data_IF_702754593164
#
_entry.id   IF_702754593164
#
_cell.length_a   1.000
_cell.length_b   1.000
_cell.length_c   1.000
_cell.angle_alpha   90.00
_cell.angle_beta   90.00
_cell.angle_gamma   90.00
#
_symmetry.space_group_name_H-M   'P 1'
#
loop_
_entity.id
_entity.type
_entity.pdbx_description
1 polymer ?
#
# COMPACT_ATOMS: atom_id res chain seq x y z
N UNK A 1 -32.10 -17.72 49.06
CA UNK A 1 -32.32 -16.66 48.47
C UNK A 1 -30.65 -15.98 48.33
N UNK A 2 -29.97 -16.47 48.63
CA UNK A 2 -28.09 -16.09 48.69
C UNK A 2 -27.60 -16.16 47.17
N UNK A 3 -28.19 -16.81 46.16
CA UNK A 3 -27.63 -17.40 44.68
C UNK A 3 -28.20 -16.40 43.56
N UNK A 4 -28.72 -15.63 43.70
CA UNK A 4 -29.96 -14.82 42.83
C UNK A 4 -28.90 -13.64 42.69
N UNK A 5 -28.42 -13.21 43.73
CA UNK A 5 -27.34 -11.64 43.85
C UNK A 5 -26.23 -12.02 43.33
N UNK A 6 -25.53 -12.65 43.32
CA UNK A 6 -24.46 -12.97 42.61
C UNK A 6 -24.12 -13.20 41.02
N UNK A 7 -25.19 -13.36 40.52
CA UNK A 7 -25.54 -14.15 39.21
C UNK A 7 -26.12 -12.39 38.37
N UNK A 8 -27.14 -11.48 39.45
CA UNK A 8 -27.21 -10.31 39.21
C UNK A 8 -25.85 -9.24 38.77
N UNK A 9 -24.86 -9.68 39.81
CA UNK A 9 -23.85 -8.62 39.81
C UNK A 9 -23.15 -9.02 38.98
N UNK A 10 -22.86 -10.34 38.06
CA UNK A 10 -21.73 -10.56 37.42
C UNK A 10 -22.47 -10.19 35.79
N UNK A 11 -23.98 -9.71 35.73
CA UNK A 11 -24.49 -9.27 34.54
C UNK A 11 -23.75 -7.62 34.63
N UNK A 12 -24.23 -7.38 35.93
CA UNK A 12 -23.95 -5.64 35.93
C UNK A 12 -22.92 -5.47 35.78
N UNK A 13 -21.64 -6.30 35.85
CA UNK A 13 -19.95 -6.12 35.53
C UNK A 13 -19.56 -6.02 34.05
N UNK A 14 -20.25 -6.80 33.23
CA UNK A 14 -20.52 -6.56 31.36
C UNK A 14 -21.36 -5.78 31.06
N UNK A 15 -21.88 -4.83 31.38
CA UNK A 15 -23.01 -3.74 31.02
C UNK A 15 -22.17 -2.62 30.96
N UNK A 16 -21.38 -2.61 32.13
CA UNK A 16 -20.20 -1.28 32.46
C UNK A 16 -18.84 -1.08 31.56
N UNK A 17 -18.71 -2.23 31.01
CA UNK A 17 -17.01 -2.17 30.11
C UNK A 17 -18.05 -2.12 28.52
N UNK A 18 -18.71 -1.49 28.18
CA UNK A 18 -18.83 -0.77 26.88
C UNK A 18 -18.45 0.90 26.71
N UNK A 19 -17.97 1.38 27.74
CA UNK A 19 -17.69 3.03 27.00
C UNK A 19 -16.41 2.95 27.38
N UNK A 20 -15.52 1.68 25.96
CA UNK A 20 -14.87 2.78 24.93
C UNK A 20 -15.13 3.89 24.21
N UNK A 21 -14.95 4.98 25.11
CA UNK A 21 -14.95 6.47 23.97
C UNK A 21 -14.17 6.13 23.00
N UNK A 22 -14.69 5.38 21.97
CA UNK A 22 -13.57 6.11 20.52
C UNK A 22 -13.77 7.38 20.80
N UNK A 23 -12.55 7.98 20.78
CA UNK A 23 -11.93 8.94 20.76
C UNK A 23 -12.14 9.09 18.72
N UNK A 24 -13.10 10.02 18.48
CA UNK A 24 -12.59 10.43 17.16
C UNK A 24 -11.43 11.52 18.03
N UNK A 25 -10.07 10.58 17.11
CA UNK A 25 -9.15 11.80 16.98
C UNK A 25 -9.81 12.93 16.33
N UNK A 26 -9.54 13.78 17.18
CA UNK A 26 -10.03 14.91 16.34
C UNK A 26 -8.28 15.37 15.99
N UNK A 27 -8.62 15.77 14.74
CA UNK A 27 -7.20 16.02 13.55
C UNK A 27 -6.67 16.94 14.47
N UNK A 28 -5.44 17.06 15.07
CA UNK A 28 -4.37 17.45 15.72
C UNK A 28 -3.84 18.01 14.46
N UNK A 29 -3.97 18.99 13.72
CA UNK A 29 -3.32 20.30 13.36
C UNK A 29 -2.05 19.83 12.33
N UNK A 30 -1.49 19.47 11.57
CA UNK A 30 -0.63 19.22 10.41
C UNK A 30 -0.53 19.49 9.25
N UNK A 31 -1.42 20.82 8.97
CA UNK A 31 -1.56 20.65 7.70
C UNK A 31 -2.39 19.85 6.75
N UNK A 32 -3.55 19.97 6.20
CA UNK A 32 -4.30 20.15 4.88
C UNK A 32 -3.43 20.11 3.58
N UNK A 33 -1.77 19.68 3.20
CA UNK A 33 -1.31 19.72 2.73
C UNK A 33 -1.45 18.11 1.34
N UNK A 34 -2.04 18.58 0.54
CA UNK A 34 -2.18 17.41 -0.15
C UNK A 34 -0.27 17.15 -0.93
N UNK A 35 -0.03 15.36 -1.09
CA UNK A 35 1.65 15.04 -1.23
C UNK A 35 1.92 16.11 -2.91
N UNK A 36 2.80 15.77 -2.85
CA UNK A 36 3.36 16.58 -4.44
C UNK A 36 2.53 15.70 -5.59
N UNK A 37 2.01 16.11 -6.79
CA UNK A 37 1.77 15.90 -7.97
C UNK A 37 0.08 15.45 -7.52
N UNK A 38 -0.46 15.65 -6.53
CA UNK A 38 -1.70 15.08 -5.94
C UNK A 38 -2.87 16.38 -6.06
N UNK A 39 -3.90 16.07 -6.33
CA UNK A 39 -5.05 17.43 -6.23
C UNK A 39 -6.55 16.49 -5.84
N UNK A 40 -7.17 17.02 -5.03
CA UNK A 40 -8.49 16.99 -4.50
C UNK A 40 -9.49 17.85 -5.17
N UNK A 41 -10.49 17.24 -5.65
CA UNK A 41 -11.68 18.45 -6.39
C UNK A 41 -12.20 18.60 -5.51
N UNK A 42 -12.52 20.38 -5.51
CA UNK A 42 -13.77 21.26 -4.74
C UNK A 42 -15.07 20.71 -4.79
N UNK A 43 -15.09 20.18 -5.83
CA UNK A 43 -17.13 19.88 -6.40
C UNK A 43 -16.87 18.35 -5.92
N UNK A 44 -16.16 17.30 -6.15
CA UNK A 44 -16.69 15.78 -5.88
C UNK A 44 -15.88 15.32 -4.93
N UNK A 45 -14.92 16.45 -4.23
CA UNK A 45 -14.17 14.97 -3.44
C UNK A 45 -13.12 14.34 -3.60
N UNK A 46 -13.07 14.14 -5.25
CA UNK A 46 -12.43 12.74 -5.36
C UNK A 46 -10.97 13.57 -5.46
N UNK A 47 -10.03 12.27 -5.97
CA UNK A 47 -8.63 12.26 -5.28
C UNK A 47 -7.49 11.92 -6.90
N UNK A 48 -7.07 12.77 -7.15
CA UNK A 48 -6.45 13.18 -8.48
C UNK A 48 -5.17 12.64 -8.17
N UNK A 49 -4.53 11.61 -8.82
CA UNK A 49 -2.87 11.60 -8.68
C UNK A 49 -2.25 10.99 -9.57
N UNK A 50 -1.20 12.16 -10.21
CA UNK A 50 -0.53 12.25 -11.47
C UNK A 50 0.58 11.48 -10.94
N UNK A 51 0.85 11.05 -10.43
CA UNK A 51 2.44 10.64 -10.23
C UNK A 51 2.63 9.78 -10.74
N UNK A 52 1.35 8.46 -11.28
CA UNK A 52 1.71 7.65 -12.14
C UNK A 52 2.07 7.76 -13.62
N UNK A 53 1.84 9.01 -13.68
CA UNK A 53 2.69 9.51 -15.15
C UNK A 53 3.71 10.67 -15.07
N UNK A 54 4.13 10.91 -13.73
CA UNK A 54 5.69 11.37 -13.43
C UNK A 54 6.49 10.75 -13.12
N UNK A 55 6.96 11.25 -14.93
CA UNK A 55 8.51 10.57 -14.78
C UNK A 55 9.72 11.08 -14.48
N UNK A 56 10.57 10.55 -13.67
CA UNK A 56 11.82 10.33 -12.72
C UNK A 56 12.53 10.58 -13.94
N UNK A 57 13.94 11.12 -13.93
CA UNK A 57 15.56 10.91 -14.50
C UNK A 57 15.83 9.19 -13.97
N UNK A 58 16.55 8.91 -14.52
CA UNK A 58 17.19 7.24 -13.62
C UNK A 58 18.29 8.17 -13.42
N UNK A 59 18.73 7.42 -11.75
CA UNK A 59 19.41 7.97 -11.51
C UNK A 59 20.77 7.01 -11.88
N UNK A 60 20.92 5.57 -12.15
CA UNK A 60 21.37 4.83 -12.57
C UNK A 60 21.51 4.00 -14.13
N UNK A 61 22.50 3.61 -14.43
CA UNK A 61 22.35 2.84 -15.57
C UNK A 61 21.60 1.25 -15.40
N UNK A 62 22.16 1.05 -14.05
CA UNK A 62 21.41 -0.78 -13.68
C UNK A 62 20.07 -0.39 -12.74
N UNK A 63 18.91 0.42 -12.90
CA UNK A 63 17.89 0.74 -12.33
C UNK A 63 17.02 0.86 -13.66
N UNK A 64 17.58 1.21 -14.77
CA UNK A 64 17.15 1.35 -16.05
C UNK A 64 16.53 0.08 -16.98
N UNK A 65 17.29 -1.38 -16.30
CA UNK A 65 17.59 -2.79 -16.35
C UNK A 65 16.42 -3.47 -16.05
N UNK A 66 16.00 -2.69 -14.47
CA UNK A 66 15.30 -3.41 -13.50
C UNK A 66 13.50 -3.55 -13.90
N UNK A 67 12.83 -2.32 -14.23
CA UNK A 67 11.80 -2.05 -14.80
C UNK A 67 11.52 -1.11 -15.95
N UNK A 68 9.93 -1.50 -16.22
CA UNK A 68 9.31 -1.04 -17.55
C UNK A 68 9.33 0.66 -17.29
N UNK A 69 10.79 1.28 -16.82
CA UNK A 69 10.47 2.56 -16.69
C UNK A 69 10.80 3.24 -18.14
N UNK A 70 9.71 4.29 -18.31
CA UNK A 70 10.19 5.21 -19.72
C UNK A 70 11.11 6.00 -19.13
N UNK A 71 12.30 6.00 -20.21
CA UNK A 71 13.13 6.75 -20.69
C UNK A 71 13.42 7.83 -20.97
N UNK A 72 11.90 8.43 -21.70
CA UNK A 72 11.59 9.74 -22.59
C UNK A 72 10.41 9.83 -22.05
N UNK A 73 10.51 11.80 -22.53
CA UNK A 73 9.28 12.29 -21.83
C UNK A 73 8.00 12.39 -22.59
N UNK A 74 6.60 12.80 -22.06
CA UNK A 74 6.32 13.01 -23.08
C UNK A 74 5.90 13.83 -24.58
N UNK A 75 5.99 13.58 -25.20
CA UNK A 75 5.69 14.02 -26.69
C UNK A 75 4.82 14.31 -27.01
N UNK A 76 4.32 16.00 -27.70
CA UNK A 76 3.27 16.27 -28.33
C UNK A 76 3.59 16.63 -29.87
N UNK A 77 2.87 16.54 -30.85
CA UNK A 77 2.96 16.72 -32.36
C UNK A 77 2.16 18.51 -32.30
N UNK A 78 3.31 19.62 -33.08
CA UNK A 78 2.62 20.87 -32.83
C UNK A 78 2.54 20.62 -35.08
N UNK A 79 1.43 20.33 -35.12
CA UNK A 79 1.26 20.54 -36.66
C UNK A 79 1.34 21.57 -36.83
N UNK A 80 0.90 22.75 -36.27
CA UNK A 80 0.47 23.93 -37.17
C UNK A 80 1.26 24.59 -36.86
N UNK A 81 2.97 24.21 -35.65
CA UNK A 81 3.57 25.19 -34.85
C UNK A 81 4.68 24.77 -35.90
N UNK A 82 4.87 24.20 -36.46
CA UNK A 82 5.81 23.05 -37.04
C UNK A 82 6.95 22.73 -35.62
N UNK A 83 6.95 22.35 -34.69
CA UNK A 83 8.14 21.80 -33.66
C UNK A 83 7.53 20.87 -33.04
N UNK A 84 7.96 19.63 -32.09
CA UNK A 84 7.96 19.21 -31.32
C UNK A 84 8.26 19.40 -30.18
N UNK A 85 7.21 19.09 -29.61
CA UNK A 85 6.76 19.47 -27.63
C UNK A 85 7.32 18.21 -26.87
N UNK A 86 7.95 18.74 -26.06
CA UNK A 86 8.80 17.42 -25.22
C UNK A 86 8.42 17.88 -23.68
N UNK A 87 7.47 17.37 -23.12
CA UNK A 87 6.71 17.74 -21.55
C UNK A 87 6.92 16.62 -20.46
N UNK A 88 7.14 16.59 -19.57
CA UNK A 88 6.83 15.88 -18.16
C UNK A 88 5.70 16.59 -17.42
N UNK A 89 5.13 15.64 -16.56
CA UNK A 89 3.88 16.13 -15.50
C UNK A 89 4.95 15.93 -14.13
N UNK A 90 4.51 17.08 -13.38
CA UNK A 90 4.66 17.30 -12.02
C UNK A 90 6.74 17.20 -11.58
N UNK A 91 7.32 16.80 -12.88
CA UNK A 91 8.71 16.10 -12.73
C UNK A 91 9.57 16.78 -14.17
N UNK A 92 10.68 17.20 -13.86
CA UNK A 92 11.68 18.11 -15.02
C UNK A 92 11.61 16.98 -16.01
N UNK A 93 11.96 17.36 -17.03
CA UNK A 93 12.20 16.56 -18.46
C UNK A 93 13.01 15.51 -18.36
N UNK A 94 13.39 13.97 -18.49
CA UNK A 94 14.46 13.09 -18.53
C UNK A 94 15.26 13.18 -19.65
N UNK A 95 15.21 14.32 -20.56
CA UNK A 95 16.28 14.49 -21.20
C UNK A 95 17.25 15.43 -20.98
N UNK A 96 18.69 15.21 -20.95
CA UNK A 96 19.52 16.20 -20.42
C UNK A 96 19.90 17.63 -21.50
N UNK A 97 18.52 18.60 -21.22
CA UNK A 97 18.88 19.64 -22.24
C UNK A 97 20.45 20.63 -22.01
N UNK A 98 20.36 21.18 -22.67
CA UNK A 98 22.18 21.89 -22.67
C UNK A 98 21.63 23.12 -23.52
N UNK A 99 22.02 24.51 -22.93
CA UNK A 99 21.62 25.74 -24.04
C UNK A 99 20.76 26.81 -24.31
N UNK A 100 19.69 26.03 -23.12
CA UNK A 100 18.14 26.85 -23.28
C UNK A 100 18.68 28.35 -23.20
N UNK A 101 17.76 28.75 -24.05
CA UNK A 101 17.56 30.53 -24.33
C UNK A 101 17.10 31.50 -23.61
N UNK A 102 17.38 31.93 -23.20
CA UNK A 102 17.14 32.85 -21.71
C UNK A 102 16.82 32.36 -20.29
N UNK A 103 17.06 31.04 -19.99
CA UNK A 103 17.18 30.40 -18.66
C UNK A 103 18.61 30.38 -17.98
N UNK A 104 19.23 30.59 -17.24
CA UNK A 104 20.18 30.21 -16.32
C UNK A 104 20.55 29.00 -16.31
N UNK A 105 21.89 28.46 -16.35
CA UNK A 105 22.52 27.21 -16.31
C UNK A 105 21.83 26.31 -14.88
N UNK A 106 21.96 27.11 -14.24
CA UNK A 106 21.32 26.66 -12.66
C UNK A 106 19.79 26.27 -12.42
N UNK A 107 18.88 26.73 -13.39
CA UNK A 107 17.42 26.09 -13.81
C UNK A 107 17.28 25.04 -14.96
N UNK A 108 18.65 24.94 -15.92
CA UNK A 108 17.85 23.86 -16.80
C UNK A 108 17.77 22.78 -16.22
N UNK A 109 17.52 22.20 -15.06
CA UNK A 109 17.94 20.87 -14.33
C UNK A 109 16.10 20.61 -13.98
N UNK A 110 15.27 21.59 -13.81
CA UNK A 110 13.82 22.12 -13.84
C UNK A 110 13.23 22.44 -14.83
N UNK A 111 13.65 22.63 -15.55
CA UNK A 111 12.59 22.62 -17.23
C UNK A 111 11.82 21.42 -17.29
N UNK A 112 10.79 21.55 -17.20
CA UNK A 112 9.45 20.54 -17.38
C UNK A 112 8.81 20.42 -18.10
N UNK A 113 9.18 21.37 -19.56
CA UNK A 113 8.86 21.52 -20.72
C UNK A 113 9.79 22.34 -21.55
N UNK A 114 10.07 21.84 -22.82
CA UNK A 114 10.31 22.34 -23.77
C UNK A 114 10.23 22.24 -25.51
N UNK A 115 10.61 22.74 -26.23
CA UNK A 115 10.85 22.95 -28.07
C UNK A 115 12.01 22.85 -28.44
N UNK A 116 12.19 22.46 -29.48
CA UNK A 116 13.34 22.47 -30.39
C UNK A 116 12.89 23.11 -31.76
N UNK A 117 13.28 24.69 -31.85
CA UNK A 117 13.38 25.57 -33.28
C UNK A 117 14.38 26.03 -33.69
N UNK A 118 15.05 26.09 -34.80
CA UNK A 118 16.26 26.32 -35.52
C UNK A 118 17.48 25.68 -34.93
N UNK A 119 17.57 24.49 -34.39
CA UNK A 119 19.26 24.08 -33.58
C UNK A 119 18.66 24.88 -32.05
N UNK A 120 17.77 25.87 -31.52
CA UNK A 120 17.58 25.84 -30.32
C UNK A 120 16.70 25.69 -29.66
N UNK A 121 16.89 25.63 -28.11
CA UNK A 121 16.08 25.00 -27.36
C UNK A 121 15.50 25.61 -26.22
N UNK A 122 14.04 25.79 -26.39
CA UNK A 122 13.43 27.23 -25.64
C UNK A 122 12.37 26.18 -24.64
N UNK A 123 12.78 26.82 -23.26
CA UNK A 123 12.23 26.44 -22.17
C UNK A 123 10.70 26.81 -22.57
N UNK A 124 9.64 26.06 -21.93
CA UNK A 124 8.31 26.83 -21.73
C UNK A 124 7.41 26.59 -20.54
N UNK A 125 8.37 26.07 -19.41
CA UNK A 125 7.79 26.30 -17.89
C UNK A 125 9.30 25.45 -17.67
N UNK A 126 8.99 25.96 -16.21
CA UNK A 126 9.58 25.05 -15.17
C UNK A 126 8.81 24.17 -14.27
N UNK A 127 9.20 23.06 -13.59
CA UNK A 127 8.54 21.92 -13.09
C UNK A 127 8.01 22.42 -11.92
N UNK A 128 6.41 22.43 -11.81
CA UNK A 128 5.41 22.20 -10.56
C UNK A 128 4.82 21.23 -10.16
N UNK A 129 4.53 21.03 -9.13
CA UNK A 129 4.14 20.10 -8.29
C UNK A 129 2.59 20.08 -8.18
N UNK A 130 2.10 20.86 -8.07
CA UNK A 130 0.79 21.41 -7.56
C UNK A 130 -0.32 21.66 -8.65
N UNK A 131 -0.95 20.38 -8.86
CA UNK A 131 -2.21 20.79 -9.77
C UNK A 131 -3.34 21.23 -9.33
N UNK A 132 -4.38 21.86 -9.85
CA UNK A 132 -4.69 22.69 -9.42
C UNK A 132 -6.10 22.53 -10.30
N UNK A 133 -7.30 22.72 -9.80
CA UNK A 133 -9.04 22.27 -10.47
C UNK A 133 -9.26 23.97 -10.92
N UNK A 134 -9.40 24.33 -11.87
CA UNK A 134 -10.16 25.03 -12.73
C UNK A 134 -11.54 24.81 -12.96
N UNK A 135 -12.33 25.25 -12.25
CA UNK A 135 -13.92 24.85 -12.51
C UNK A 135 -14.04 23.11 -12.34
N UNK A 136 -14.65 22.52 -13.44
CA UNK A 136 -14.37 21.04 -13.62
C UNK A 136 -13.07 20.62 -14.18
N UNK A 137 -11.79 21.39 -14.40
CA UNK A 137 -10.73 20.91 -15.47
C UNK A 137 -9.69 20.39 -14.16
N UNK A 138 -8.61 19.67 -14.40
CA UNK A 138 -7.63 19.44 -13.72
C UNK A 138 -6.60 19.88 -14.40
N UNK A 139 -5.96 21.04 -14.33
CA UNK A 139 -4.71 21.94 -14.90
C UNK A 139 -3.65 22.19 -13.59
N UNK A 140 -2.48 22.01 -14.73
CA UNK A 140 -1.14 22.37 -13.89
C UNK A 140 -0.54 23.03 -15.02
N UNK A 141 0.15 24.07 -14.14
CA UNK A 141 0.90 25.50 -14.64
C UNK A 141 2.11 25.25 -14.60
N UNK A 142 2.79 25.78 -15.50
CA UNK A 142 4.47 25.83 -15.62
C UNK A 142 4.70 27.35 -16.52
N UNK A 143 5.72 28.07 -15.00
CA UNK A 143 6.02 29.34 -15.22
C UNK A 143 7.45 30.02 -15.66
N UNK A 144 8.00 30.82 -15.73
CA UNK A 144 9.47 31.02 -15.77
C UNK A 144 10.47 30.05 -16.63
N UNK A 145 9.60 29.82 -18.37
CA UNK A 145 10.34 29.82 -19.73
C UNK A 145 11.37 30.87 -20.03
N UNK A 146 11.55 30.34 -20.88
CA UNK A 146 12.73 31.08 -21.87
C UNK A 146 11.88 32.45 -22.06
N UNK A 147 12.32 33.51 -22.20
CA UNK A 147 11.86 35.12 -23.11
C UNK A 147 10.42 35.44 -23.97
N UNK A 148 9.58 35.61 -24.16
CA UNK A 148 9.38 35.86 -25.20
C UNK A 148 9.75 36.63 -26.14
N UNK A 149 9.25 35.90 -27.70
CA UNK A 149 9.43 37.01 -28.71
C UNK A 149 8.34 38.27 -28.80
N UNK A 150 9.26 39.58 -28.06
CA UNK A 150 7.96 40.68 -28.06
C UNK A 150 8.39 41.74 -27.00
N UNK A 151 7.28 42.86 -27.38
CA UNK A 151 7.93 44.07 -26.71
C UNK A 151 7.84 43.89 -25.42
N UNK A 152 9.30 44.32 -24.25
CA UNK A 152 9.19 44.48 -23.02
C UNK A 152 7.88 45.34 -22.11
N UNK A 153 7.04 44.42 -21.99
CA UNK A 153 5.97 45.18 -20.89
C UNK A 153 6.72 45.49 -19.52
N UNK A 154 7.13 47.24 -19.39
CA UNK A 154 7.99 47.50 -18.74
C UNK A 154 9.91 46.75 -18.85
N UNK A 155 10.36 47.08 -17.74
CA UNK A 155 11.92 46.37 -17.48
C UNK A 155 11.64 44.96 -17.18
N UNK A 156 11.00 44.09 -17.87
CA UNK A 156 10.80 42.89 -17.38
C UNK A 156 10.19 41.93 -19.12
N UNK A 157 11.14 41.55 -19.19
CA UNK A 157 10.63 40.58 -20.42
C UNK A 157 9.67 39.51 -19.91
N UNK A 158 8.71 39.01 -20.71
CA UNK A 158 7.15 38.17 -20.51
C UNK A 158 8.09 36.61 -20.59
N UNK A 159 8.17 35.61 -19.81
CA UNK A 159 8.32 34.39 -20.08
C UNK A 159 7.23 33.24 -20.58
N UNK A 160 7.85 32.61 -21.34
CA UNK A 160 6.51 31.15 -21.38
C UNK A 160 6.50 30.65 -20.78
N UNK A 161 4.94 30.25 -20.73
CA UNK A 161 4.28 29.36 -20.02
C UNK A 161 3.08 28.33 -20.48
N UNK A 162 3.13 27.42 -19.73
CA UNK A 162 2.58 26.20 -20.52
C UNK A 162 0.91 25.92 -19.34
N UNK A 163 0.31 25.28 -19.71
CA UNK A 163 -1.05 25.27 -19.52
C UNK A 163 -1.61 23.44 -20.13
N UNK A 164 -1.65 22.61 -18.75
CA UNK A 164 -1.64 21.83 -19.08
C UNK A 164 -2.78 21.52 -18.71
N UNK A 165 -4.41 20.83 -19.29
CA UNK A 165 -5.48 20.01 -18.97
C UNK A 165 -5.80 18.94 -18.93
N UNK A 166 -5.90 18.20 -17.94
CA UNK A 166 -5.64 16.94 -17.85
C UNK A 166 -7.17 16.03 -18.27
N UNK A 167 -7.05 15.58 -18.91
CA UNK A 167 -8.51 14.55 -19.10
C UNK A 167 -8.59 13.10 -18.96
N UNK A 168 -9.45 12.66 -18.26
CA UNK A 168 -9.97 11.67 -18.03
C UNK A 168 -9.95 10.40 -19.25
N UNK A 169 -8.76 9.03 -19.20
CA UNK A 169 -9.07 8.51 -20.32
C UNK A 169 -8.74 7.32 -19.69
N UNK A 170 -10.06 6.27 -19.86
CA UNK A 170 -10.23 5.05 -18.78
C UNK A 170 -9.58 3.78 -19.50
N UNK A 171 -8.99 4.26 -20.84
CA UNK A 171 -8.91 2.92 -21.45
C UNK A 171 -7.30 2.83 -21.83
N UNK A 172 -6.66 4.36 -21.58
CA UNK A 172 -5.60 4.16 -21.65
C UNK A 172 -4.58 3.63 -20.11
N UNK A 173 -3.73 3.05 -20.69
CA UNK A 173 -3.06 1.99 -19.34
C UNK A 173 -2.69 3.60 -18.26
N UNK A 174 -2.29 2.63 -16.51
CA UNK A 174 -2.23 3.96 -15.76
C UNK A 174 -0.95 4.29 -15.63
N UNK A 175 0.17 3.91 -16.55
CA UNK A 175 1.23 4.66 -16.56
C UNK A 175 1.77 5.09 -17.86
N UNK A 176 0.83 5.74 -18.93
CA UNK A 176 0.88 6.33 -19.91
C UNK A 176 -0.18 7.23 -19.78
N UNK A 177 0.30 8.82 -20.41
CA UNK A 177 0.13 9.72 -20.50
C UNK A 177 0.26 10.16 -22.38
N UNK A 178 -1.09 10.61 -22.69
CA UNK A 178 -0.97 11.31 -24.41
C UNK A 178 -0.88 12.46 -24.42
N UNK A 179 -0.27 13.48 -24.25
CA UNK A 179 0.15 14.96 -24.30
C UNK A 179 -0.18 15.16 -26.06
N UNK A 180 -1.14 16.08 -26.35
CA UNK A 180 -1.82 16.68 -27.29
C UNK A 180 -1.36 18.15 -27.38
N UNK A 181 -0.80 18.82 -28.45
CA UNK A 181 -1.18 20.83 -28.51
C UNK A 181 -2.41 20.59 -29.31
N UNK A 182 -2.66 22.19 -27.81
CA UNK A 182 -4.10 22.27 -28.29
C UNK A 182 -3.51 23.71 -29.08
N UNK A 183 -2.59 24.61 -28.87
CA UNK A 183 -2.43 25.82 -29.82
C UNK A 183 -1.40 27.56 -28.53
N UNK A 184 -1.33 27.95 -29.69
CA UNK A 184 -0.79 29.25 -28.70
C UNK A 184 -1.32 30.33 -29.43
N UNK A 185 -1.83 31.49 -28.52
CA UNK A 185 -2.16 32.51 -29.12
C UNK A 185 -1.00 33.66 -29.14
N UNK A 186 0.44 33.69 -28.61
CA UNK A 186 1.07 34.58 -28.52
C UNK A 186 2.10 34.21 -28.40
N UNK A 187 2.69 33.23 -28.71
CA UNK A 187 3.70 32.29 -28.62
C UNK A 187 4.51 32.30 -27.29
N UNK A 188 3.72 32.62 -26.37
CA UNK A 188 3.71 33.00 -24.99
C UNK A 188 3.45 31.81 -23.72
N UNK A 189 2.33 31.92 -24.26
CA UNK A 189 1.18 30.96 -23.43
C UNK A 189 1.16 29.70 -24.40
N UNK A 190 1.20 28.59 -23.72
CA UNK A 190 1.11 27.19 -24.48
C UNK A 190 0.39 26.26 -23.79
N UNK A 191 -0.71 26.01 -24.73
CA UNK A 191 -1.79 24.93 -24.50
C UNK A 191 -2.22 23.94 -24.67
N UNK A 192 -1.80 22.58 -23.88
CA UNK A 192 -1.58 21.49 -24.00
C UNK A 192 -2.99 20.35 -23.76
N UNK A 193 -3.58 19.68 -23.69
CA UNK A 193 -4.23 18.49 -23.17
C UNK A 193 -3.47 17.16 -23.31
N UNK A 194 -3.60 16.53 -22.12
CA UNK A 194 -2.85 15.48 -21.55
C UNK A 194 -3.88 14.57 -21.28
N UNK A 195 -3.92 13.16 -21.95
CA UNK A 195 -5.03 12.77 -21.73
C UNK A 195 -4.53 11.41 -20.90
N UNK A 196 -5.28 10.78 -19.57
CA UNK A 196 -4.25 10.19 -18.60
C UNK A 196 -5.53 8.98 -18.11
N UNK A 197 -5.36 7.96 -17.22
CA UNK A 197 -6.36 7.05 -16.45
C UNK A 197 -6.02 7.83 -14.97
N UNK A 198 -4.84 8.47 -15.08
CA UNK A 198 -4.26 8.84 -13.95
C UNK A 198 -5.02 10.25 -13.78
N UNK A 199 -6.01 10.60 -14.18
CA UNK A 199 -7.03 12.11 -14.37
C UNK A 199 -7.97 11.42 -14.05
N UNK A 200 -8.28 10.09 -13.91
CA UNK A 200 -9.94 9.85 -13.60
C UNK A 200 -9.43 9.98 -12.01
N UNK A 201 -10.63 10.99 -11.22
CA UNK A 201 -10.90 10.93 -9.87
C UNK A 201 -11.04 9.22 -8.98
N UNK A 202 -10.33 9.06 -8.48
CA UNK A 202 -10.47 7.94 -6.95
C UNK A 202 -10.68 8.61 -6.01
N UNK A 203 -11.00 7.17 -5.42
CA UNK A 203 -11.03 7.56 -3.91
C UNK A 203 -9.55 7.20 -3.12
N UNK A 204 -9.52 8.55 -2.29
CA UNK A 204 -8.14 8.69 -1.96
C UNK A 204 -7.94 7.28 -1.50
N UNK A 205 -6.34 6.92 -0.52
CA UNK A 205 -5.78 5.76 -0.02
C UNK A 205 -6.58 6.53 1.24
N UNK A 206 -7.11 5.36 2.10
CA UNK A 206 -7.35 5.90 3.83
C UNK A 206 -5.99 5.55 4.47
N UNK A 207 -5.72 6.96 4.58
CA UNK A 207 -4.38 7.09 5.72
C UNK A 207 -4.94 6.55 6.76
N UNK A 208 -5.15 5.66 7.31
CA UNK A 208 -5.28 4.62 8.37
C UNK A 208 -6.56 5.05 9.03
N UNK A 209 -7.65 5.77 8.46
CA UNK A 209 -8.62 6.02 9.25
C UNK A 209 -10.01 5.19 8.77
N UNK A 210 -9.76 4.27 7.90
CA UNK A 210 -10.98 3.70 7.27
C UNK A 210 -10.82 2.36 7.40
N UNK A 211 -11.55 1.39 8.10
CA UNK A 211 -12.14 -0.10 7.75
C UNK A 211 -11.77 0.00 6.12
N UNK A 212 -11.10 -0.96 5.34
CA UNK A 212 -11.49 -0.99 4.26
C UNK A 212 -12.26 -1.88 3.95
N UNK A 213 -12.59 -2.19 2.50
CA UNK A 213 -13.78 -2.94 2.54
C UNK A 213 -13.85 -4.58 3.02
N UNK A 214 -12.44 -5.15 3.05
CA UNK A 214 -11.92 -6.46 3.82
C UNK A 214 -11.97 -6.32 5.40
N UNK A 215 -11.75 -5.12 6.30
CA UNK A 215 -11.45 -4.71 7.02
C UNK A 215 -13.09 -4.73 7.76
N UNK A 216 -14.32 -4.38 7.16
CA UNK A 216 -15.74 -4.25 7.57
C UNK A 216 -15.91 -5.63 7.82
N UNK A 217 -15.63 -6.71 6.89
CA UNK A 217 -16.14 -7.58 6.33
C UNK A 217 -15.57 -8.67 7.26
N UNK A 218 -14.10 -8.28 7.86
CA UNK A 218 -13.90 -8.68 9.24
C UNK A 218 -14.05 -8.85 10.23
N UNK A 219 -14.81 -7.60 10.64
CA UNK A 219 -15.55 -7.03 11.95
C UNK A 219 -16.81 -7.81 12.17
N UNK A 220 -17.65 -7.44 11.03
CA UNK A 220 -19.10 -8.20 11.25
C UNK A 220 -19.08 -9.71 11.28
N UNK A 221 -17.81 -10.74 11.01
CA UNK A 221 -17.89 -11.85 10.92
C UNK A 221 -17.33 -12.18 12.06
N UNK A 222 -16.22 -11.55 12.62
CA UNK A 222 -15.97 -11.60 14.31
C UNK A 222 -17.05 -11.25 14.94
N UNK A 223 -17.66 -10.40 14.88
CA UNK A 223 -19.04 -10.52 15.70
C UNK A 223 -19.73 -11.22 16.03
N UNK A 224 -19.88 -12.07 14.18
CA UNK A 224 -21.05 -13.08 13.82
C UNK A 224 -20.58 -14.33 14.76
N UNK A 225 -18.96 -14.70 14.72
CA UNK A 225 -18.53 -15.81 15.62
C UNK A 225 -18.65 -16.13 17.05
N UNK A 226 -18.81 -14.62 17.39
CA UNK A 226 -18.49 -14.30 18.93
C UNK A 226 -20.08 -14.52 19.32
N UNK A 227 -20.63 -13.75 19.14
CA UNK A 227 -22.42 -14.07 19.08
C UNK A 227 -22.86 -15.77 18.94
N UNK A 228 -22.51 -16.91 17.81
CA UNK A 228 -22.77 -18.19 17.57
C UNK A 228 -22.00 -18.64 19.02
N UNK A 229 -20.34 -18.58 19.58
CA UNK A 229 -20.38 -19.24 20.16
C UNK A 229 -21.11 -19.05 21.85
N UNK A 230 -21.19 -17.70 21.94
CA UNK A 230 -22.22 -17.32 23.33
C UNK A 230 -23.34 -17.41 23.33
N UNK A 231 -23.98 -17.18 22.19
CA UNK A 231 -25.32 -18.05 21.92
C UNK A 231 -25.39 -19.26 21.93
N UNK A 232 -24.48 -20.13 21.40
CA UNK A 232 -24.66 -21.66 21.24
C UNK A 232 -24.13 -21.96 22.95
N UNK A 233 -23.45 -21.31 23.87
CA UNK A 233 -22.76 -21.75 24.86
C UNK A 233 -24.13 -21.20 25.84
N UNK A 234 -24.98 -20.57 25.98
CA UNK A 234 -25.69 -20.10 26.38
C UNK A 234 -27.11 -21.16 26.54
N UNK A 235 -27.40 -21.55 25.23
CA UNK A 235 -28.20 -22.41 24.78
C UNK A 235 -28.17 -23.61 25.78
N UNK A 236 -26.97 -24.31 25.42
CA UNK A 236 -26.60 -25.91 25.91
C UNK A 236 -26.41 -25.76 27.45
N UNK A 237 -25.91 -24.84 27.79
CA UNK A 237 -25.83 -24.59 29.48
C UNK A 237 -27.13 -24.55 29.68
N UNK A 238 -28.21 -23.64 29.44
CA UNK A 238 -29.66 -23.26 30.46
C UNK A 238 -30.98 -24.43 29.66
N UNK A 239 -30.22 -24.55 28.42
CA UNK A 239 -31.65 -25.58 28.05
C UNK A 239 -30.89 -27.23 27.82
N UNK A 240 -29.77 -27.09 27.39
CA UNK A 240 -29.47 -28.59 27.39
C UNK A 240 -28.60 -29.28 28.63
N UNK A 241 -28.33 -28.66 29.98
CA UNK A 241 -28.14 -29.03 30.97
C UNK A 241 -26.36 -29.41 31.32
N UNK A 242 -25.68 -29.14 29.42
CA UNK A 242 -24.87 -29.89 29.41
C UNK A 242 -23.54 -29.22 30.27
N UNK A 243 -22.63 -29.82 30.90
CA UNK A 243 -21.41 -29.46 31.76
C UNK A 243 -20.08 -29.55 30.73
N UNK A 244 -19.12 -29.00 31.40
CA UNK A 244 -17.09 -28.98 30.71
C UNK A 244 -17.46 -28.07 29.39
N UNK A 245 -16.48 -29.07 28.75
CA UNK A 245 -16.29 -28.51 27.42
C UNK A 245 -17.18 -28.90 26.13
N UNK A 246 -17.85 -29.51 26.79
CA UNK A 246 -19.32 -30.30 25.12
C UNK A 246 -20.32 -28.63 25.58
N UNK A 247 -19.96 -27.55 25.52
CA UNK A 247 -20.57 -26.35 25.78
C UNK A 247 -20.45 -25.75 24.50
N UNK A 248 -19.29 -26.31 23.92
CA UNK A 248 -19.10 -25.01 22.83
C UNK A 248 -19.73 -25.55 21.47
N UNK A 249 -20.39 -24.98 20.92
CA UNK A 249 -21.51 -25.22 19.55
C UNK A 249 -20.23 -25.84 18.60
N UNK A 250 -20.48 -27.33 17.96
CA UNK A 250 -19.50 -27.69 17.13
C UNK A 250 -18.02 -27.32 17.35
N UNK A 251 -17.39 -27.98 18.63
CA UNK A 251 -16.04 -27.86 19.00
C UNK A 251 -15.24 -28.46 18.09
N UNK A 252 -15.42 -29.79 17.44
CA UNK A 252 -14.32 -30.18 16.39
C UNK A 252 -14.13 -29.30 15.77
N UNK A 253 -14.86 -28.45 15.03
CA UNK A 253 -14.38 -27.91 14.13
C UNK A 253 -13.85 -26.70 14.40
N UNK A 254 -14.12 -25.93 15.60
CA UNK A 254 -13.91 -25.18 16.13
C UNK A 254 -11.76 -25.38 16.59
N UNK A 255 -11.72 -26.79 17.24
CA UNK A 255 -10.28 -26.76 18.06
C UNK A 255 -9.74 -27.11 16.20
N UNK A 256 -10.19 -27.88 15.04
CA UNK A 256 -9.43 -27.67 14.21
C UNK A 256 -8.96 -26.73 13.62
N UNK A 257 -10.30 -26.11 13.23
CA UNK A 257 -9.66 -24.66 12.90
C UNK A 257 -8.37 -23.63 13.71
N UNK A 258 -8.71 -23.68 14.93
CA UNK A 258 -7.49 -22.85 15.65
C UNK A 258 -6.24 -24.10 15.55
N UNK A 259 -6.02 -25.08 15.76
CA UNK A 259 -4.80 -26.26 15.32
C UNK A 259 -4.38 -25.87 13.60
N UNK A 260 -5.05 -25.42 12.85
CA UNK A 260 -4.87 -25.30 11.78
C UNK A 260 -4.35 -23.76 11.26
N UNK A 261 -4.35 -23.00 11.92
CA UNK A 261 -4.19 -21.23 12.40
C UNK A 261 -3.02 -21.20 12.36
N UNK A 262 -2.70 -22.26 14.08
CA UNK A 262 -1.42 -22.39 14.61
C UNK A 262 -0.18 -22.87 14.00
N UNK A 263 -0.67 -24.18 13.00
CA UNK A 263 0.27 -24.60 12.42
C UNK A 263 0.73 -24.07 11.34
N UNK A 264 0.52 -23.00 10.56
CA UNK A 264 0.30 -22.32 9.51
C UNK A 264 1.14 -21.13 10.10
N UNK A 265 0.68 -20.39 11.17
CA UNK A 265 1.40 -19.32 11.78
C UNK A 265 2.96 -20.14 12.03
N UNK A 266 3.36 -21.59 12.21
CA UNK A 266 4.61 -21.66 12.84
C UNK A 266 4.85 -22.24 11.87
N UNK A 267 4.60 -22.72 10.60
CA UNK A 267 5.48 -23.29 8.99
C UNK A 267 5.62 -21.71 8.47
N UNK A 268 4.71 -20.91 8.81
CA UNK A 268 5.64 -19.00 8.00
C UNK A 268 6.33 -18.37 8.82
N UNK A 269 6.14 -18.63 10.77
CA UNK A 269 7.48 -18.29 11.16
C UNK A 269 9.04 -18.97 10.87
N UNK A 270 8.26 -20.43 10.58
CA UNK A 270 9.96 -21.17 10.93
C UNK A 270 10.80 -21.00 9.66
N UNK A 271 9.68 -20.21 8.15
CA UNK A 271 10.49 -20.26 7.04
C UNK A 271 10.85 -18.46 6.95
N UNK A 272 10.35 -18.22 7.32
CA UNK A 272 11.21 -16.95 7.91
C UNK A 272 12.29 -16.84 8.49
N UNK A 273 12.40 -17.53 9.54
CA UNK A 273 13.14 -17.65 10.73
C UNK A 273 14.48 -18.28 9.67
N UNK A 274 14.31 -19.32 8.39
CA UNK A 274 14.94 -20.12 8.19
C UNK A 274 15.56 -18.96 7.06
N UNK A 275 15.27 -18.17 6.76
CA UNK A 275 15.65 -17.24 5.61
C UNK A 275 16.56 -16.01 6.26
N UNK A 276 16.35 -15.83 7.31
CA UNK A 276 16.83 -15.16 8.77
C UNK A 276 18.41 -15.81 9.16
N UNK A 277 18.08 -16.50 8.99
CA UNK A 277 19.38 -17.77 9.73
C UNK A 277 20.59 -17.83 8.35
N UNK A 278 20.13 -17.82 7.32
CA UNK A 278 20.80 -17.62 5.62
C UNK A 278 22.02 -16.75 5.90
N UNK A 279 21.98 -15.12 6.66
CA UNK A 279 22.72 -14.18 6.83
C UNK A 279 23.60 -14.31 7.75
N UNK A 280 24.13 -15.70 8.59
CA UNK A 280 24.67 -15.48 9.35
C UNK A 280 25.80 -17.04 8.87
N UNK A 281 26.80 -16.08 8.36
CA UNK A 281 28.10 -16.85 8.12
C UNK A 281 28.87 -16.86 9.38
N UNK A 282 29.62 -18.65 9.52
CA UNK A 282 30.73 -17.98 10.58
C UNK A 282 31.72 -18.53 9.36
N UNK A 283 32.57 -17.90 8.87
CA UNK A 283 33.67 -17.69 8.05
C UNK A 283 34.88 -19.18 8.77
N UNK A 284 35.60 -19.84 7.69
CA UNK A 284 36.89 -20.81 8.48
C UNK A 284 37.40 -21.36 9.43
N UNK A 285 38.02 -22.74 9.71
CA UNK A 285 38.96 -23.04 9.83
C UNK A 285 39.12 -24.47 10.06
N UNK A 286 39.89 -25.11 9.13
CA UNK A 286 41.16 -26.28 9.62
C UNK A 286 40.90 -27.41 8.83
N UNK A 287 41.89 -28.28 8.55
CA UNK A 287 41.84 -29.38 8.31
C UNK A 287 42.54 -30.74 9.05
N UNK A 288 41.82 -31.94 8.38
CA UNK A 288 43.21 -33.29 8.74
C UNK A 288 43.13 -34.36 9.88
N UNK A 289 42.96 -35.76 9.44
CA UNK A 289 43.28 -36.82 10.08
C UNK A 289 42.34 -37.34 10.94
N UNK A 290 42.06 -38.94 10.48
CA UNK A 290 42.68 -40.04 9.41
C UNK A 290 42.44 -41.21 10.34
N UNK A 291 42.36 -42.32 9.39
CA UNK A 291 42.36 -43.77 9.79
C UNK A 291 41.57 -44.50 11.46
N UNK A 292 40.78 -44.92 11.27
CA UNK A 292 40.79 -46.33 11.52
C UNK A 292 39.21 -47.13 11.23
N UNK A 293 39.64 -48.44 10.69
CA UNK A 293 38.95 -49.69 11.09
C UNK A 293 37.22 -49.76 11.62
N UNK A 294 36.15 -49.91 10.55
CA UNK A 294 36.11 -51.96 10.75
C UNK A 294 34.87 -52.09 11.67
N UNK A 295 34.06 -52.26 11.93
CA UNK A 295 33.34 -53.84 12.48
C UNK A 295 31.90 -53.77 13.21
N UNK A 296 31.26 -55.07 12.98
CA UNK A 296 30.06 -55.28 13.07
C UNK A 296 29.86 -55.79 14.58
N UNK A 297 28.09 -55.90 14.81
CA UNK A 297 27.76 -56.28 15.52
C UNK A 297 27.51 -56.24 17.37
N UNK A 298 26.32 -55.91 18.17
CA UNK A 298 25.36 -56.61 18.93
C UNK A 298 25.63 -55.77 20.53
N UNK A 299 24.80 -55.33 21.46
CA UNK A 299 24.24 -55.95 22.36
C UNK A 299 24.09 -54.57 23.78
N UNK A 300 22.81 -54.28 24.02
CA UNK A 300 22.60 -54.31 25.65
C UNK A 300 22.96 -53.90 26.13
N UNK A 301 21.25 -52.42 26.59
CA UNK A 301 21.16 -52.50 27.97
C UNK A 301 20.53 -50.91 28.70
N UNK A 302 19.58 -50.41 28.60
CA UNK A 302 19.19 -49.29 29.19
C UNK A 302 17.86 -48.85 28.83
N UNK A 303 17.06 -49.41 29.66
CA UNK A 303 15.41 -48.48 29.95
C UNK A 303 15.08 -47.15 29.88
N UNK A 304 14.44 -46.06 29.42
CA UNK A 304 13.42 -45.73 30.06
C UNK A 304 12.16 -45.33 29.42
N UNK A 305 11.10 -45.75 29.55
CA UNK A 305 9.77 -45.06 29.44
C UNK A 305 9.15 -44.37 30.06
N UNK A 306 8.42 -43.01 29.58
CA UNK A 306 8.00 -42.13 30.03
C UNK A 306 7.44 -41.84 28.47
N UNK A 307 5.67 -41.78 28.61
CA UNK A 307 4.77 -41.46 27.86
C UNK A 307 3.65 -42.32 26.96
N UNK A 308 3.02 -43.13 27.77
CA UNK A 308 2.05 -44.19 27.77
C UNK A 308 1.33 -44.30 29.04
N UNK A 309 0.70 -43.29 29.35
CA UNK A 309 -0.44 -43.57 30.88
C UNK A 309 -1.76 -42.71 30.71
N UNK A 310 -2.32 -42.43 29.58
CA UNK A 310 -3.59 -41.72 29.42
C UNK A 310 -4.68 -42.30 29.46
N UNK A 311 -4.49 -43.39 28.24
CA UNK A 311 -5.34 -43.91 27.69
C UNK A 311 -5.92 -45.47 28.69
N UNK A 312 -5.08 -45.98 29.78
CA UNK A 312 -4.57 -46.65 30.96
C UNK A 312 -6.09 -46.32 31.85
N UNK A 313 -5.32 -44.92 32.19
CA UNK A 313 -6.51 -44.19 33.28
C UNK A 313 -7.93 -44.08 33.32
N UNK A 314 -7.91 -43.91 31.95
CA UNK A 314 -9.50 -43.74 31.03
C UNK A 314 -10.11 -45.65 30.73
N UNK A 315 -9.74 -46.57 30.78
CA UNK A 315 -9.80 -47.80 31.06
C UNK A 315 -10.39 -48.23 32.38
N UNK A 316 -9.25 -47.87 33.58
CA UNK A 316 -10.18 -48.13 34.90
C UNK A 316 -11.00 -47.29 35.41
N UNK A 317 -10.98 -46.20 35.33
CA UNK A 317 -12.62 -45.17 35.31
C UNK A 317 -14.28 -46.18 34.97
N UNK A 318 -14.22 -46.92 33.12
CA UNK A 318 -14.94 -47.41 33.03
C UNK A 318 -15.39 -48.81 33.76
N UNK A 319 -13.94 -49.69 34.32
CA UNK A 319 -14.31 -50.80 34.93
C UNK A 319 -14.92 -49.93 36.10
N UNK A 320 -14.59 -49.41 37.36
CA UNK A 320 -15.45 -49.02 38.03
C UNK A 320 -16.60 -48.58 38.26
N UNK A 321 -17.50 -47.97 36.93
CA UNK A 321 -18.67 -47.73 36.83
C UNK A 321 -19.55 -49.13 36.60
N UNK A 322 -18.61 -50.27 36.14
CA UNK A 322 -19.60 -51.50 36.13
C UNK A 322 -19.71 -52.48 37.79
N UNK A 323 -18.82 -52.10 39.00
CA UNK A 323 -19.24 -52.68 39.77
C UNK A 323 -20.04 -52.17 40.88
N UNK A 324 -20.68 -50.98 40.73
CA UNK A 324 -21.94 -50.11 41.55
C UNK A 324 -23.59 -50.81 40.81
N UNK A 325 -23.71 -51.37 39.85
CA UNK A 325 -24.65 -51.49 39.90
C UNK A 325 -25.74 -53.10 39.54
N UNK A 326 -24.75 -53.69 41.08
CA UNK A 326 -25.21 -55.67 41.10
C UNK A 326 -25.51 -55.31 42.65
#
# INVERSE_FOLDING_TARGET
MKSLATSLLGFLLLLSASHASVYAASDSTGSNALPPCVARSPTTGLYYDLNSISLSPPKTKDEKLRGNIRDESWHAKGHDYHANFTINVCAPVVEDIKDVVGVDRARWQNVSAYYEKEGKTYSIGQQASEPVFRGRKLVLNYTDGSPCAGELIGNASRTKSTIMSFLCDRDAPAHQATASFVGTMDQCTYFFEVRSSAACGGVAPADGQGLGPAGVFGVIALIAVVAYLVGGCAYQRTVMHQRGWRQCPNYSLWAGMFDFVKDMFTILGSSLGRVFRFKRSPALGHTRSGSQRGGFISAIGGRRNSGRDVDAENRLIDQLDEEWED
#
